data_IF_478435413603
#
_entry.id   IF_478435413603
#
_cell.length_a   1.000
_cell.length_b   1.000
_cell.length_c   1.000
_cell.angle_alpha   90.00
_cell.angle_beta   90.00
_cell.angle_gamma   90.00
#
_symmetry.space_group_name_H-M   'P 1'
#
loop_
_entity.id
_entity.type
_entity.pdbx_description
1 polymer ?
#
# COMPACT_ATOMS: atom_id res chain seq x y z
N UNK A 1 -7.83 11.93 2.41
CA UNK A 1 -8.17 9.99 2.11
C UNK A 1 -8.79 9.35 2.42
N UNK A 2 -9.29 8.25 2.09
CA UNK A 2 -10.05 7.25 3.33
C UNK A 2 -9.85 6.38 3.44
N UNK A 3 -9.54 5.27 4.64
CA UNK A 3 -8.32 4.42 4.43
C UNK A 3 -9.45 2.94 5.68
N UNK A 4 -10.14 2.47 4.76
CA UNK A 4 -11.02 0.95 5.35
C UNK A 4 -10.00 -0.32 5.35
N UNK A 5 -10.20 -0.49 6.66
CA UNK A 5 -9.48 -1.81 7.00
C UNK A 5 -10.36 -2.74 7.44
N UNK A 6 -10.04 -4.04 6.46
CA UNK A 6 -10.69 -5.46 6.39
C UNK A 6 -9.79 -6.26 7.52
N UNK A 7 -9.56 -6.92 8.39
CA UNK A 7 -8.98 -7.91 9.09
C UNK A 7 -10.04 -9.21 9.16
N UNK A 8 -8.67 -9.91 8.32
CA UNK A 8 -9.53 -11.76 8.65
C UNK A 8 -8.25 -12.55 8.72
N UNK A 9 -8.17 -12.87 10.48
CA UNK A 9 -7.28 -13.80 11.05
C UNK A 9 -5.72 -12.76 10.91
N UNK A 10 -4.78 -13.53 10.14
CA UNK A 10 -3.80 -12.85 9.79
C UNK A 10 -3.23 -12.05 8.32
N UNK A 11 -4.81 -12.00 7.65
CA UNK A 11 -4.91 -11.07 6.55
C UNK A 11 -5.30 -10.16 6.47
N UNK A 12 -5.14 -8.94 5.88
CA UNK A 12 -5.47 -7.55 6.50
C UNK A 12 -5.49 -6.62 4.83
N UNK A 13 -6.71 -6.12 4.38
CA UNK A 13 -6.66 -5.42 3.37
C UNK A 13 -6.86 -4.16 3.79
N UNK A 14 -5.83 -3.24 3.38
CA UNK A 14 -6.70 -1.91 3.64
C UNK A 14 -7.07 -0.95 1.61
N UNK A 15 -7.94 -0.96 2.42
CA UNK A 15 -8.58 0.38 0.89
C UNK A 15 -8.68 1.59 1.24
N UNK A 16 -8.01 1.78 0.16
CA UNK A 16 -7.30 3.38 -0.07
C UNK A 16 -7.50 4.27 -1.11
N UNK A 17 -8.65 5.05 -0.42
CA UNK A 17 -9.23 5.65 -1.54
C UNK A 17 -8.70 7.46 -1.52
N UNK A 18 -8.52 7.96 -2.45
CA UNK A 18 -8.50 9.69 -3.07
C UNK A 18 -6.65 9.94 -3.19
N UNK A 19 -6.40 10.50 -2.68
CA UNK A 19 -4.94 11.37 -2.73
C UNK A 19 -4.13 10.40 -2.01
N UNK A 20 -2.95 10.05 -1.73
CA UNK A 20 -1.53 9.59 -0.91
C UNK A 20 -0.69 10.19 -1.43
N UNK A 21 -0.82 11.52 -0.48
CA UNK A 21 -0.07 12.45 -0.62
C UNK A 21 1.23 12.90 0.59
N UNK A 22 1.74 14.12 0.72
CA UNK A 22 2.66 14.44 1.65
C UNK A 22 1.92 14.11 3.06
N UNK A 23 0.42 15.26 2.80
CA UNK A 23 -0.29 15.28 3.52
C UNK A 23 -1.04 14.09 4.66
N UNK A 24 -1.35 13.07 3.20
CA UNK A 24 -2.05 11.55 4.00
C UNK A 24 -1.20 10.60 4.15
N UNK A 25 0.20 10.71 3.70
CA UNK A 25 1.00 9.44 3.80
C UNK A 25 1.18 8.96 5.02
N UNK A 26 1.16 10.06 6.64
CA UNK A 26 1.38 9.72 7.55
C UNK A 26 0.25 8.96 8.14
N UNK A 27 -1.38 9.40 7.88
CA UNK A 27 -1.93 8.37 7.91
C UNK A 27 -2.63 7.30 7.90
N UNK A 28 -2.02 7.14 6.40
CA UNK A 28 -1.59 5.34 5.94
C UNK A 28 -0.44 5.06 7.08
N UNK A 29 0.64 5.67 7.36
CA UNK A 29 1.59 4.78 7.93
C UNK A 29 1.38 4.35 9.45
N UNK A 30 0.41 5.00 10.10
CA UNK A 30 0.27 5.07 11.24
C UNK A 30 -0.83 4.11 11.41
N UNK A 31 -1.91 3.65 9.93
CA UNK A 31 -2.73 2.53 10.27
C UNK A 31 -2.01 1.32 9.98
N UNK A 32 -0.75 1.62 8.92
CA UNK A 32 -0.30 0.77 8.97
C UNK A 32 0.84 -0.15 10.14
N UNK A 33 1.51 0.66 10.95
CA UNK A 33 2.24 0.22 11.85
C UNK A 33 1.25 -0.48 12.96
N UNK A 34 -0.15 -0.06 12.62
CA UNK A 34 -1.05 -0.62 13.94
C UNK A 34 -1.59 -2.19 13.37
N UNK A 35 -1.10 -2.70 12.60
CA UNK A 35 -1.56 -3.95 11.83
C UNK A 35 -0.20 -4.70 11.09
N UNK A 36 1.06 -4.32 10.92
CA UNK A 36 2.11 -4.73 10.67
C UNK A 36 2.80 -6.11 11.39
N UNK A 37 2.74 -5.72 12.90
CA UNK A 37 3.03 -6.85 13.31
C UNK A 37 3.48 -8.27 13.61
N UNK A 38 1.79 -8.21 13.36
CA UNK A 38 1.02 -9.81 12.99
C UNK A 38 0.56 -10.67 12.05
N UNK A 39 0.87 -9.90 10.90
CA UNK A 39 0.23 -10.27 9.90
C UNK A 39 1.35 -10.91 8.86
N UNK A 40 0.25 -11.67 8.28
CA UNK A 40 1.48 -12.76 7.33
C UNK A 40 0.74 -12.34 5.64
N UNK A 41 0.01 -11.51 5.41
CA UNK A 41 -0.84 -11.29 4.51
C UNK A 41 -1.22 -9.91 4.47
N UNK A 42 -0.75 -8.78 3.31
CA UNK A 42 -0.90 -7.80 3.20
C UNK A 42 -1.29 -7.78 1.96
N UNK A 43 -2.54 -6.46 1.60
CA UNK A 43 -3.52 -6.61 0.58
C UNK A 43 -3.39 -4.99 0.56
N UNK A 44 -3.32 -4.32 -0.68
CA UNK A 44 -3.75 -2.47 -0.50
C UNK A 44 -4.61 -2.57 -2.01
N UNK A 45 -5.70 -1.96 -1.42
CA UNK A 45 -6.80 -2.15 -2.75
C UNK A 45 -7.00 -0.70 -3.05
N UNK A 46 -6.33 -0.64 -4.54
CA UNK A 46 -6.00 0.88 -4.73
C UNK A 46 -6.57 1.19 -5.85
N UNK A 47 -7.91 0.83 -6.25
CA UNK A 47 -9.55 1.10 -6.81
C UNK A 47 -9.58 2.06 -6.68
N UNK A 48 -9.37 2.94 -5.91
CA UNK A 48 -10.41 4.09 -6.01
C UNK A 48 -9.29 5.33 -5.12
N UNK A 49 -7.92 5.11 -5.36
CA UNK A 49 -6.74 5.71 -5.47
C UNK A 49 -6.49 6.63 -6.77
N UNK A 50 -6.96 7.74 -6.82
CA UNK A 50 -6.07 8.33 -7.60
C UNK A 50 -5.00 9.52 -7.94
N UNK A 51 -3.98 9.09 -6.73
CA UNK A 51 -2.60 9.98 -6.79
C UNK A 51 -1.95 9.13 -5.11
N UNK A 52 -0.60 9.54 -6.39
CA UNK A 52 0.52 8.79 -5.22
C UNK A 52 1.76 9.69 -5.35
N UNK A 53 2.20 10.26 -4.42
CA UNK A 53 3.21 11.13 -4.13
C UNK A 53 4.87 10.07 -3.53
N UNK A 54 5.83 10.84 -3.49
CA UNK A 54 7.12 10.08 -3.54
C UNK A 54 7.06 9.88 -2.08
N UNK A 55 6.31 10.48 -0.91
CA UNK A 55 6.08 10.38 0.37
C UNK A 55 5.32 8.81 0.34
N UNK A 56 3.97 9.02 -0.13
CA UNK A 56 3.31 7.89 -0.76
C UNK A 56 3.98 6.23 -0.59
N UNK A 57 5.06 6.74 -1.84
CA UNK A 57 5.78 5.57 -2.13
C UNK A 57 6.35 4.84 -1.27
N UNK A 58 7.09 5.78 -0.63
CA UNK A 58 7.85 6.02 0.63
C UNK A 58 6.86 4.64 2.00
N UNK A 59 5.82 5.04 2.08
CA UNK A 59 5.22 4.46 2.87
C UNK A 59 4.47 2.68 2.08
N UNK A 60 4.48 2.50 0.65
CA UNK A 60 4.25 1.93 0.34
C UNK A 60 5.54 0.47 0.14
N UNK A 61 6.60 1.60 0.02
CA UNK A 61 7.94 0.31 0.28
C UNK A 61 8.44 0.11 1.62
N UNK A 62 7.93 1.09 2.21
CA UNK A 62 8.17 0.31 4.39
C UNK A 62 7.06 -0.78 4.53
N UNK A 63 6.22 -0.91 3.84
CA UNK A 63 5.17 -2.08 3.89
C UNK A 63 5.58 -3.50 3.31
N UNK A 64 5.97 -3.09 2.12
CA UNK A 64 6.55 -4.22 1.63
C UNK A 64 7.97 -4.34 2.15
N UNK A 65 8.46 -4.17 2.60
CA UNK A 65 10.21 -4.46 3.57
C UNK A 65 9.35 -5.32 4.88
N UNK A 66 8.77 -4.85 5.53
CA UNK A 66 8.38 -5.55 6.45
C UNK A 66 7.71 -6.75 6.04
N UNK A 67 7.16 -7.17 5.15
CA UNK A 67 5.97 -7.96 4.59
C UNK A 67 7.14 -8.92 3.87
N UNK A 68 8.19 -8.60 3.54
CA UNK A 68 9.02 -9.32 2.96
C UNK A 68 9.69 -10.20 3.93
N UNK A 69 10.03 -9.73 5.23
CA UNK A 69 10.53 -10.81 6.27
C UNK A 69 9.79 -11.65 7.21
N UNK A 70 8.00 -11.48 6.62
CA UNK A 70 6.78 -11.85 7.83
C UNK A 70 5.62 -12.21 6.69
N UNK A 71 5.53 -12.01 5.73
CA UNK A 71 4.53 -12.63 4.73
C UNK A 71 4.82 -12.46 3.39
N UNK A 72 3.53 -12.19 2.41
CA UNK A 72 3.57 -11.76 1.50
C UNK A 72 2.65 -10.64 1.28
N UNK A 73 2.98 -9.44 0.42
CA UNK A 73 1.74 -8.14 -0.25
C UNK A 73 1.69 -8.11 -1.37
N UNK A 74 0.69 -7.61 -1.67
CA UNK A 74 -0.27 -7.53 -2.96
C UNK A 74 -0.47 -6.11 -3.16
N UNK A 75 -0.81 -5.51 -4.36
CA UNK A 75 -1.65 -4.35 -4.64
C UNK A 75 -2.43 -4.81 -5.52
N UNK A 76 -4.20 -4.67 -5.54
CA UNK A 76 -4.71 -4.37 -6.85
C UNK A 76 -5.56 -3.31 -6.82
N UNK A 77 -6.03 -3.27 -7.89
CA UNK A 77 -6.71 -2.16 -8.46
C UNK A 77 -6.07 -0.73 -8.91
N UNK A 78 -4.78 -0.99 -9.53
CA UNK A 78 -3.80 -0.01 -9.67
C UNK A 78 -4.29 0.66 -10.81
N UNK A 79 -4.57 1.99 -11.16
CA UNK A 79 -5.07 2.60 -12.11
C UNK A 79 -3.60 2.80 -13.26
N UNK A 80 -3.88 3.27 -14.50
CA UNK A 80 -2.84 3.35 -15.45
C UNK A 80 -2.04 4.53 -14.82
N UNK A 81 -2.03 5.78 -14.21
CA UNK A 81 -1.26 6.61 -14.14
C UNK A 81 -0.60 6.00 -12.63
N UNK A 82 -1.00 5.80 -11.84
CA UNK A 82 -0.41 4.80 -10.96
C UNK A 82 0.63 3.89 -10.90
N UNK A 83 0.39 3.22 -12.08
CA UNK A 83 1.21 2.04 -12.46
C UNK A 83 2.14 3.00 -13.64
N UNK A 84 2.24 4.11 -14.43
CA UNK A 84 2.98 4.65 -14.26
C UNK A 84 4.38 5.19 -13.57
N UNK A 85 4.11 5.76 -12.67
CA UNK A 85 4.54 6.51 -11.65
C UNK A 85 5.40 5.13 -11.11
N UNK A 86 4.72 3.75 -10.75
CA UNK A 86 5.91 2.66 -10.05
C UNK A 86 6.66 2.37 -11.05
N UNK A 87 6.30 2.30 -12.54
CA UNK A 87 7.30 1.58 -13.93
C UNK A 87 8.51 2.76 -13.96
N UNK A 88 7.82 4.50 -13.71
CA UNK A 88 9.70 5.35 -13.84
C UNK A 88 9.93 5.11 -12.69
N UNK A 89 10.02 4.51 -11.47
CA UNK A 89 10.41 4.31 -10.08
C UNK A 89 11.21 3.86 -10.01
N UNK A 90 10.86 2.23 -10.97
CA UNK A 90 11.43 0.60 -10.54
C UNK A 90 10.46 0.34 -9.52
N UNK A 91 9.50 0.57 -9.01
CA UNK A 91 8.83 0.16 -7.99
C UNK A 91 8.12 -1.61 -8.37
N UNK A 92 7.88 -1.46 -10.20
CA UNK A 92 7.18 -2.83 -10.42
C UNK A 92 8.28 -4.08 -10.31
N UNK A 93 9.33 -3.63 -10.19
CA UNK A 93 10.31 -4.70 -10.16
C UNK A 93 10.03 -5.39 -8.78
N UNK A 94 9.98 -4.17 -7.64
CA UNK A 94 9.59 -4.47 -6.15
C UNK A 94 8.38 -4.82 -5.39
N UNK A 95 7.24 -4.34 -6.13
CA UNK A 95 5.52 -4.76 -5.73
C UNK A 95 5.23 -6.17 -6.77
N UNK A 96 4.26 -6.75 -6.04
CA UNK A 96 3.39 -7.63 -6.48
C UNK A 96 2.21 -7.05 -6.92
N UNK A 97 1.92 -6.71 -7.95
CA UNK A 97 0.61 -6.05 -8.30
C UNK A 97 -0.49 -6.95 -9.33
N UNK A 98 -1.71 -6.70 -8.78
CA UNK A 98 -2.28 -7.88 -9.70
C UNK A 98 -3.84 -7.51 -10.09
#
# INVERSE_FOLDING_TARGET
MTIEKKINNDAVTLIVSGRLDTQTAPELEKELDSVLAEIKELTFDMSNLEYVSSAGLRVILKAQKAMNAQGSMKLTGVNDSIMEVFDITGFLDILTIE
#
